data_IF_988699070926
#
_entry.id   IF_988699070926
#
_cell.length_a   1.000
_cell.length_b   1.000
_cell.length_c   1.000
_cell.angle_alpha   90.00
_cell.angle_beta   90.00
_cell.angle_gamma   90.00
#
_symmetry.space_group_name_H-M   'P 1'
#
loop_
_entity.id
_entity.type
_entity.pdbx_description
1 polymer ?
#
# COMPACT_ATOMS: atom_id res chain seq x y z
N UNK A 1 -1.50 -12.85 -6.85
CA UNK A 1 -0.44 -11.77 -6.18
C UNK A 1 -1.08 -10.51 -6.99
N UNK A 2 -1.32 -9.12 -5.98
CA UNK A 2 -1.89 -8.31 -6.81
C UNK A 2 -0.73 -7.26 -6.82
N UNK A 3 -0.44 -6.33 -7.96
CA UNK A 3 0.08 -5.59 -8.17
C UNK A 3 -0.24 -4.10 -7.73
N UNK A 4 -0.23 -3.56 -6.27
CA UNK A 4 -0.94 -2.43 -5.49
C UNK A 4 -0.53 -1.18 -6.67
N UNK A 5 0.74 -0.76 -6.98
CA UNK A 5 1.56 0.22 -7.72
C UNK A 5 0.63 0.43 -8.68
N UNK A 6 0.40 -0.50 -9.68
CA UNK A 6 -1.06 -0.65 -10.63
C UNK A 6 -2.52 0.08 -10.19
N UNK A 7 -2.67 -0.36 -9.21
CA UNK A 7 -4.11 -0.16 -8.36
C UNK A 7 -4.05 1.76 -8.19
N UNK A 8 -3.20 1.94 -6.76
CA UNK A 8 -3.22 2.99 -6.24
C UNK A 8 -2.86 4.03 -8.06
N UNK A 9 -2.54 3.86 -8.64
CA UNK A 9 -2.01 4.55 -9.86
C UNK A 9 -3.24 5.26 -10.83
N UNK A 10 -4.17 3.77 -10.40
CA UNK A 10 -5.37 3.82 -11.01
C UNK A 10 -6.49 5.01 -10.54
N UNK A 11 -6.60 3.97 -9.14
CA UNK A 11 -7.59 5.24 -8.08
C UNK A 11 -7.05 6.81 -8.49
N UNK A 12 -5.67 6.96 -8.40
CA UNK A 12 -5.36 8.30 -8.15
C UNK A 12 -5.91 9.40 -9.70
N UNK A 13 -5.31 8.21 -10.56
CA UNK A 13 -6.20 9.09 -12.12
C UNK A 13 -7.54 8.98 -12.27
N UNK A 14 -8.22 8.28 -11.41
CA UNK A 14 -9.70 8.49 -11.10
C UNK A 14 -9.75 9.50 -10.42
N UNK A 15 -9.08 10.36 -9.53
CA UNK A 15 -9.74 11.31 -8.74
C UNK A 15 -10.42 11.03 -7.68
N UNK A 16 -9.83 9.39 -6.91
CA UNK A 16 -10.37 9.38 -5.75
C UNK A 16 -9.40 9.76 -4.71
N UNK A 17 -10.44 10.59 -3.54
CA UNK A 17 -10.01 10.96 -2.39
C UNK A 17 -10.05 10.58 -1.06
N UNK A 18 -10.83 9.24 -1.26
CA UNK A 18 -10.94 8.21 -0.18
C UNK A 18 -10.01 7.66 1.02
N UNK A 19 -10.12 7.08 2.04
CA UNK A 19 -9.09 6.39 2.40
C UNK A 19 -9.27 4.85 1.81
N UNK A 20 -7.74 4.07 1.71
CA UNK A 20 -7.99 2.93 1.04
C UNK A 20 -7.94 1.97 2.60
N UNK A 21 -8.18 1.08 2.97
CA UNK A 21 -8.07 0.31 4.43
C UNK A 21 -7.04 -0.79 3.74
N UNK A 22 -6.43 -0.56 4.55
CA UNK A 22 -4.97 -2.23 4.88
C UNK A 22 -5.31 -3.10 5.84
N UNK A 23 -6.38 -4.03 5.14
CA UNK A 23 -7.28 -5.18 6.00
C UNK A 23 -6.33 -6.63 5.76
N UNK A 24 -5.06 -6.55 5.82
CA UNK A 24 -4.38 -7.79 5.84
C UNK A 24 -3.35 -7.73 6.79
N UNK A 25 -2.54 -8.74 7.63
CA UNK A 25 -1.94 -9.05 8.31
C UNK A 25 -0.49 -8.75 7.88
N UNK A 26 0.64 -8.70 8.77
CA UNK A 26 1.95 -8.16 8.43
C UNK A 26 2.63 -9.95 7.75
N UNK A 27 3.18 -9.79 6.90
CA UNK A 27 4.00 -10.98 6.46
C UNK A 27 5.72 -11.17 7.31
N UNK A 28 5.55 -10.41 7.34
CA UNK A 28 7.06 -10.42 8.72
C UNK A 28 6.63 -9.91 9.82
N UNK A 29 7.10 -10.80 11.21
CA UNK A 29 6.57 -10.25 12.68
C UNK A 29 7.47 -9.55 13.36
N UNK A 30 6.84 -8.49 14.31
CA UNK A 30 7.42 -8.33 14.87
C UNK A 30 7.85 -6.03 14.54
N UNK A 31 8.20 -5.04 15.16
CA UNK A 31 8.84 -4.00 14.50
C UNK A 31 8.99 -3.88 13.34
N UNK A 32 10.22 -4.88 12.85
CA UNK A 32 10.55 -5.08 11.32
C UNK A 32 9.67 -4.99 10.21
N UNK A 33 8.53 -5.73 10.75
CA UNK A 33 7.41 -6.31 9.93
C UNK A 33 6.69 -5.05 9.19
N UNK A 34 6.44 -4.02 10.72
CA UNK A 34 5.53 -2.94 10.46
C UNK A 34 6.59 -2.12 10.23
N UNK A 35 7.56 -1.77 10.01
CA UNK A 35 8.72 -0.35 9.40
C UNK A 35 8.63 -1.15 7.72
N UNK A 36 8.75 -2.43 7.35
CA UNK A 36 8.17 -3.21 6.22
C UNK A 36 7.13 -2.91 5.56
N UNK A 37 6.08 -2.85 6.55
CA UNK A 37 4.97 -2.65 5.96
C UNK A 37 4.53 -0.92 5.71
N UNK A 38 4.81 -0.17 6.11
CA UNK A 38 4.44 1.34 5.91
C UNK A 38 5.68 2.01 4.93
N UNK A 39 7.20 1.02 4.60
CA UNK A 39 7.58 1.48 3.66
C UNK A 39 7.44 1.11 2.51
N UNK A 40 6.64 -0.28 2.27
CA UNK A 40 6.05 -0.50 1.05
C UNK A 40 5.10 -0.23 0.65
N UNK A 41 4.13 0.68 1.57
CA UNK A 41 2.55 1.88 1.04
C UNK A 41 3.52 2.78 0.51
N UNK A 42 4.38 3.53 1.05
CA UNK A 42 5.14 4.61 0.50
C UNK A 42 5.88 4.52 -0.85
N UNK A 43 6.23 2.84 -1.19
CA UNK A 43 6.88 2.75 -2.66
C UNK A 43 5.50 2.33 -3.51
N UNK A 44 4.60 1.98 -3.72
CA UNK A 44 3.45 1.35 -4.05
C UNK A 44 2.58 3.03 -4.65
N UNK A 45 3.53 4.13 -3.40
CA UNK A 45 2.54 5.55 -4.01
C UNK A 45 3.13 6.62 -4.68
N UNK A 46 4.58 5.57 -4.96
CA UNK A 46 5.26 6.98 -5.72
C UNK A 46 5.45 6.58 -7.27
N UNK A 47 4.61 7.38 -8.08
CA UNK A 47 4.10 6.90 -9.37
C UNK A 47 3.83 8.32 -10.18
#
# INVERSE_FOLDING_TARGET
EINYKNIFKHLYNKGYKGIVGMEHGNSIKGIEGEQRLIQAYREVDDF
#
